data_IF_513672960263
#
_entry.id   IF_513672960263
#
_cell.length_a   1.000
_cell.length_b   1.000
_cell.length_c   1.000
_cell.angle_alpha   90.00
_cell.angle_beta   90.00
_cell.angle_gamma   90.00
#
_symmetry.space_group_name_H-M   'P 1'
#
loop_
_entity.id
_entity.type
_entity.pdbx_description
1 polymer ?
#
# COMPACT_ATOMS: atom_id res chain seq x y z
N UNK A 1 -13.45 -2.61 -7.73
CA UNK A 1 -12.04 -3.23 -6.89
C UNK A 1 -10.83 -2.78 -7.17
N UNK A 2 -9.98 -1.94 -7.71
CA UNK A 2 -8.98 -1.24 -7.55
C UNK A 2 -9.10 -0.59 -6.34
N UNK A 3 -10.17 0.61 -5.84
CA UNK A 3 -10.19 1.68 -4.99
C UNK A 3 -10.10 1.02 -3.43
N UNK A 4 -10.76 -1.04 -3.86
CA UNK A 4 -11.30 -1.27 -2.02
C UNK A 4 -9.73 -1.91 -1.60
N UNK A 5 -8.57 -2.42 -2.88
CA UNK A 5 -7.18 -3.09 -2.92
C UNK A 5 -6.16 -1.95 -2.70
N UNK A 6 -6.66 -0.70 -3.05
CA UNK A 6 -5.78 0.29 -2.29
C UNK A 6 -5.81 1.05 -1.20
N UNK A 7 -7.06 0.92 -0.82
CA UNK A 7 -7.47 1.26 0.85
C UNK A 7 -6.76 -0.04 1.77
N UNK A 8 -6.84 -1.33 1.27
CA UNK A 8 -6.06 -2.18 1.77
C UNK A 8 -4.74 -2.24 2.19
N UNK A 9 -4.62 -1.58 1.40
CA UNK A 9 -3.02 -1.55 1.45
C UNK A 9 -2.39 -0.80 1.71
N UNK A 10 -3.15 0.67 1.58
CA UNK A 10 -3.19 1.91 2.97
C UNK A 10 -3.61 1.52 4.68
N UNK A 11 -3.98 0.75 4.68
CA UNK A 11 -4.79 0.01 6.46
C UNK A 11 -3.54 -0.69 6.68
N UNK A 12 -2.77 -1.94 5.89
CA UNK A 12 -2.12 -2.06 6.31
C UNK A 12 -0.79 -1.52 6.47
N UNK A 13 -0.24 -0.35 5.74
CA UNK A 13 0.50 0.49 6.03
C UNK A 13 0.89 1.37 7.24
N UNK A 14 -0.49 2.04 7.41
CA UNK A 14 -0.71 2.57 8.77
C UNK A 14 -0.79 1.46 9.66
N UNK A 15 -1.25 0.16 10.04
CA UNK A 15 -0.97 -1.04 11.03
C UNK A 15 0.60 -0.92 11.00
N UNK A 16 1.53 -0.45 10.20
CA UNK A 16 2.87 -0.62 10.66
C UNK A 16 3.55 -1.67 9.84
N UNK A 17 2.66 -2.28 9.04
CA UNK A 17 3.78 -3.21 7.70
C UNK A 17 4.14 -3.05 6.99
N UNK A 18 5.45 -3.46 6.71
CA UNK A 18 6.51 -3.16 5.37
C UNK A 18 5.59 -3.67 4.00
N UNK A 19 6.28 -2.75 3.25
CA UNK A 19 6.05 -3.32 2.04
C UNK A 19 6.64 -4.37 1.63
N UNK A 20 7.64 -5.40 2.16
CA UNK A 20 7.77 -6.87 2.03
C UNK A 20 6.62 -7.76 2.86
N UNK A 21 5.86 -7.07 4.02
CA UNK A 21 5.00 -7.79 4.71
C UNK A 21 3.35 -7.46 4.08
N UNK A 22 3.15 -6.46 2.95
CA UNK A 22 2.35 -6.36 2.03
C UNK A 22 2.19 -6.81 0.80
N UNK A 23 3.23 -7.10 0.43
CA UNK A 23 3.38 -7.35 -1.33
C UNK A 23 2.54 -8.95 -1.47
N UNK A 24 3.00 -9.74 -0.67
CA UNK A 24 2.80 -11.40 -0.38
C UNK A 24 0.72 -11.12 -0.29
N UNK A 25 -0.01 -9.98 0.25
CA UNK A 25 -1.59 -10.25 0.44
C UNK A 25 -2.26 -10.06 -0.74
N UNK A 26 -1.44 -8.95 -1.65
CA UNK A 26 -1.95 -8.49 -2.68
C UNK A 26 -1.08 -9.03 -3.98
N UNK A 27 -0.77 -10.44 -3.71
CA UNK A 27 0.02 -11.00 -5.32
C UNK A 27 -0.86 -10.21 -6.77
N UNK A 28 -1.69 -10.08 -6.97
CA UNK A 28 -2.24 -9.31 -8.28
C UNK A 28 -1.82 -8.08 -8.37
N UNK A 29 -1.32 -7.46 -7.09
CA UNK A 29 -0.45 -5.84 -7.68
C UNK A 29 0.91 -6.82 -7.87
N UNK A 30 1.68 -5.54 -8.40
CA UNK A 30 3.03 -5.54 -8.72
C UNK A 30 3.71 -4.76 -7.41
N UNK A 31 4.99 -5.32 -6.24
CA UNK A 31 5.29 -4.74 -5.81
C UNK A 31 5.46 -3.04 -5.58
N UNK A 32 5.94 -2.83 -7.12
CA UNK A 32 6.42 -1.93 -7.14
C UNK A 32 5.01 -0.49 -7.09
N UNK A 33 3.78 -1.22 -7.89
CA UNK A 33 2.44 -0.43 -7.19
C UNK A 33 2.35 -0.09 -6.64
N UNK A 34 2.33 -1.09 -4.78
CA UNK A 34 1.83 -0.99 -3.86
C UNK A 34 2.99 -0.30 -3.69
N UNK A 35 4.31 -0.46 -3.57
CA UNK A 35 5.38 1.19 -3.28
C UNK A 35 5.07 2.27 -3.41
N UNK A 36 4.30 2.64 -4.58
CA UNK A 36 3.82 3.90 -5.27
C UNK A 36 2.39 4.42 -4.49
N UNK A 37 1.65 3.42 -3.87
CA UNK A 37 0.49 3.82 -3.00
C UNK A 37 0.87 4.33 -1.83
N UNK A 38 2.11 3.81 -1.15
CA UNK A 38 2.48 3.66 -0.11
C UNK A 38 3.09 5.14 0.10
N UNK A 39 4.25 5.22 -0.64
CA UNK A 39 4.78 6.61 -1.14
C UNK A 39 4.19 7.58 -1.39
N UNK A 40 3.07 7.55 -2.50
CA UNK A 40 1.64 8.64 -2.55
C UNK A 40 0.89 8.87 -1.32
N UNK A 41 0.59 7.90 -0.71
CA UNK A 41 -0.03 7.96 0.97
C UNK A 41 1.19 9.30 1.95
N UNK A 42 2.13 8.99 1.86
CA UNK A 42 3.19 9.21 2.86
C UNK A 42 3.50 10.71 2.28
N UNK A 43 3.34 10.60 1.06
CA UNK A 43 3.36 12.46 0.76
C UNK A 43 2.17 13.09 0.87
N UNK A 44 1.10 12.45 0.97
CA UNK A 44 -0.36 13.17 1.22
C UNK A 44 -0.28 13.36 2.53
N UNK A 45 -0.28 12.81 3.40
CA UNK A 45 -0.58 12.44 5.45
C UNK A 45 1.13 13.44 5.97
N UNK A 46 1.85 13.48 4.91
CA UNK A 46 2.74 15.05 5.19
C UNK A 46 2.51 16.63 5.14
N UNK A 47 1.56 16.53 4.22
CA UNK A 47 1.10 17.75 4.08
C UNK A 47 -0.22 18.19 4.56
#
# INVERSE_FOLDING_TARGET
MKKILENMIIKWHQAGYSLDEIAPLVPQVPKAEVAAIIRQYDKEARL
#
